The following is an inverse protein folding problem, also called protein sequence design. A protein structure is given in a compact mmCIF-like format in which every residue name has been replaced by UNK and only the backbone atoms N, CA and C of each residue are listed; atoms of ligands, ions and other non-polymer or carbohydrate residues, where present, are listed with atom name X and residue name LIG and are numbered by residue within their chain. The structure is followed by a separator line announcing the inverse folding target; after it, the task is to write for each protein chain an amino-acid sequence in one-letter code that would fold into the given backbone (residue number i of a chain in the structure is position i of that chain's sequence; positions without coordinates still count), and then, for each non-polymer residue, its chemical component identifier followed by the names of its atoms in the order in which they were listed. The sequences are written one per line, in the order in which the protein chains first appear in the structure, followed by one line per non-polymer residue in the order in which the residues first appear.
data_IF_216925480793
#
_entry.id   IF_216925480793
#
_cell.length_a   1.000
_cell.length_b   1.000
_cell.length_c   1.000
_cell.angle_alpha   90.00
_cell.angle_beta   90.00
_cell.angle_gamma   90.00
#
_symmetry.space_group_name_H-M   'P 1'
#
loop_
_entity.id
_entity.type
_entity.pdbx_description
1 polymer ?
#
# COMPACT_ATOMS: atom_id res chain seq x y z
N UNK A 1 -18.67 7.41 15.16
CA UNK A 1 -18.33 8.48 14.43
C UNK A 1 -17.91 7.11 12.77
N UNK A 2 -18.02 8.38 11.95
CA UNK A 2 -17.84 7.55 10.56
C UNK A 2 -16.26 7.07 10.68
N UNK A 3 -15.87 5.61 10.18
CA UNK A 3 -14.74 5.14 10.29
C UNK A 3 -14.03 5.59 9.33
N UNK A 4 -12.46 6.52 9.67
CA UNK A 4 -11.86 6.73 8.95
C UNK A 4 -11.17 6.21 8.03
N UNK A 5 -11.30 6.48 6.65
CA UNK A 5 -10.92 5.55 5.12
C UNK A 5 -9.95 6.10 4.88
N UNK A 6 -9.02 5.75 4.41
CA UNK A 6 -7.49 6.50 3.64
C UNK A 6 -6.97 5.24 2.70
N UNK A 7 -6.72 6.27 1.75
CA UNK A 7 -5.91 5.21 0.55
C UNK A 7 -4.67 5.93 0.46
N UNK A 8 -3.56 5.42 0.56
CA UNK A 8 -2.62 5.92 0.71
C UNK A 8 -1.99 5.50 -0.65
N UNK A 9 -1.28 5.95 -1.61
CA UNK A 9 -0.45 6.03 -3.08
C UNK A 9 0.73 6.38 -2.58
N UNK A 10 1.75 5.14 -2.99
CA UNK A 10 2.96 5.21 -3.77
C UNK A 10 3.48 4.54 -5.01
N UNK A 11 3.70 5.77 -5.61
CA UNK A 11 3.97 5.46 -6.85
C UNK A 11 5.84 5.15 -7.34
N UNK A 12 6.61 6.17 -5.98
CA UNK A 12 7.86 6.38 -5.95
C UNK A 12 8.45 5.27 -5.11
N UNK A 13 9.40 4.89 -5.22
CA UNK A 13 10.27 4.01 -4.14
C UNK A 13 10.80 5.09 -2.89
N UNK A 14 11.15 6.24 -3.10
CA UNK A 14 11.90 7.15 -2.24
C UNK A 14 10.86 7.90 -1.00
N UNK A 15 8.71 7.20 -2.15
CA UNK A 15 8.29 8.04 -1.17
C UNK A 15 8.12 7.59 -0.09
N UNK A 16 8.22 5.54 0.02
CA UNK A 16 7.87 5.09 1.52
C UNK A 16 8.50 5.17 3.05
N UNK A 17 9.53 6.05 3.18
CA UNK A 17 9.80 6.53 4.30
C UNK A 17 8.62 7.55 4.75
N UNK A 18 8.22 8.56 3.92
CA UNK A 18 6.82 9.21 4.35
C UNK A 18 5.70 8.81 4.30
N UNK A 19 5.37 7.10 3.71
CA UNK A 19 4.19 6.53 3.57
C UNK A 19 4.31 5.76 5.41
N UNK A 20 5.23 5.21 5.16
CA UNK A 20 5.49 4.76 6.65
C UNK A 20 5.61 5.83 7.91
N UNK A 21 5.83 6.70 7.73
CA UNK A 21 5.85 8.06 8.83
C UNK A 21 4.04 7.75 8.85
N UNK A 22 3.01 8.53 7.79
CA UNK A 22 2.16 8.14 8.30
C UNK A 22 1.26 7.06 8.76
N UNK A 23 1.47 5.83 8.20
CA UNK A 23 1.03 4.75 8.81
C UNK A 23 1.46 4.46 10.39
N UNK A 24 2.77 5.17 10.81
CA UNK A 24 2.57 4.92 12.30
C UNK A 24 2.02 5.68 12.95
N UNK A 25 1.64 7.05 12.57
CA UNK A 25 0.65 7.83 13.36
C UNK A 25 -0.87 6.98 12.95
N UNK A 26 -0.95 6.95 11.90
CA UNK A 26 -2.82 6.78 11.65
C UNK A 26 -3.16 5.05 12.25
N UNK A 27 -2.33 4.17 12.57
CA UNK A 27 -2.52 2.67 13.02
C UNK A 27 -2.50 3.55 14.89
N UNK A 28 -1.45 4.10 15.00
CA UNK A 28 -1.28 4.44 17.05
C UNK A 28 -2.35 5.41 17.12
N UNK A 29 -2.96 6.77 16.33
CA UNK A 29 -3.93 7.63 16.97
C UNK A 29 -5.82 7.23 15.84
N UNK A 30 -5.42 6.24 15.26
CA UNK A 30 -6.39 5.96 14.85
C UNK A 30 -6.83 4.82 14.53
N UNK A 31 -7.01 3.83 15.55
CA UNK A 31 -6.56 2.03 15.21
C UNK A 31 -7.92 1.46 14.91
N UNK A 32 -8.82 2.10 14.84
CA UNK A 32 -9.86 1.55 14.32
C UNK A 32 -10.38 2.28 12.09
N UNK A 33 -8.93 2.93 11.96
CA UNK A 33 -9.00 3.63 10.84
C UNK A 33 -9.65 2.08 9.88
N UNK A 34 -9.51 2.70 8.52
CA UNK A 34 -9.22 1.35 7.27
C UNK A 34 -8.70 2.23 6.26
N UNK A 35 -7.27 1.24 5.98
CA UNK A 35 -5.79 1.73 5.68
C UNK A 35 -6.03 0.83 4.38
N UNK A 36 -5.73 1.22 3.78
CA UNK A 36 -5.51 0.94 2.00
C UNK A 36 -3.62 1.96 1.95
N UNK A 37 -3.24 0.79 1.19
CA UNK A 37 -2.10 1.17 0.37
C UNK A 37 -1.99 1.00 -0.94
N UNK A 38 -1.96 1.77 -2.10
CA UNK A 38 -1.66 1.25 -3.27
C UNK A 38 -0.20 1.47 -3.70
N UNK A 39 0.24 0.37 -4.45
CA UNK A 39 1.56 0.49 -4.90
C UNK A 39 1.63 0.31 -6.51
N UNK A 40 1.91 1.31 -7.00
CA UNK A 40 2.77 1.23 -8.84
C UNK A 40 3.90 2.04 -8.71
N UNK A 41 4.38 2.00 -10.31
CA UNK A 41 5.57 2.18 -10.60
C UNK A 41 6.82 2.17 -10.25
N UNK A 42 7.74 2.21 -9.94
CA UNK A 42 9.11 2.37 -8.53
C UNK A 42 8.62 1.46 -7.57
N UNK A 43 7.38 2.29 -6.88
CA UNK A 43 6.65 2.23 -5.43
C UNK A 43 6.74 -0.03 -4.91
N UNK A 44 6.47 -0.22 -6.30
CA UNK A 44 6.41 -1.67 -6.02
C UNK A 44 7.15 -2.60 -5.27
N UNK A 45 8.60 -2.07 -5.48
CA UNK A 45 10.18 -2.86 -5.96
C UNK A 45 10.53 -3.22 -3.67
N UNK A 46 9.29 -2.30 -2.76
CA UNK A 46 9.43 -2.40 -1.23
C UNK A 46 8.99 -3.83 -1.42
N UNK A 47 8.28 -4.27 -1.91
CA UNK A 47 7.13 -5.53 -1.60
C UNK A 47 8.35 -6.92 -2.07
N UNK A 48 9.41 -6.75 -2.98
CA UNK A 48 10.20 -7.36 -3.43
C UNK A 48 11.47 -7.83 -2.46
N UNK A 49 12.03 -9.73 -2.33
CA UNK A 49 12.51 -9.61 -1.57
C UNK A 49 12.96 -9.40 -0.18
N UNK A 50 13.54 -9.47 0.82
CA UNK A 50 13.77 -9.23 2.12
C UNK A 50 14.41 -8.33 2.17
N UNK A 51 14.16 -7.30 3.24
CA UNK A 51 14.47 -5.94 3.57
C UNK A 51 13.96 -4.90 4.37
N UNK A 52 14.68 -4.26 5.19
CA UNK A 52 13.70 -3.32 6.32
C UNK A 52 12.46 -2.88 5.62
N UNK A 53 12.58 -1.93 4.54
CA UNK A 53 10.98 -2.07 4.00
C UNK A 53 10.07 -3.15 4.05
N UNK A 54 10.70 -4.23 3.84
CA UNK A 54 9.38 -5.57 3.55
C UNK A 54 9.39 -5.75 5.19
N UNK A 55 9.88 -5.69 5.77
CA UNK A 55 9.68 -5.69 7.24
C UNK A 55 8.52 -4.90 7.62
N UNK A 56 8.73 -3.47 7.53
CA UNK A 56 7.97 -2.43 8.12
C UNK A 56 6.69 -3.08 7.25
N UNK A 57 6.46 -3.64 5.80
CA UNK A 57 5.03 -3.74 5.00
C UNK A 57 4.65 -5.12 5.97
N UNK A 58 5.59 -6.10 6.42
CA UNK A 58 4.68 -7.42 7.28
C UNK A 58 4.13 -6.84 8.58
N UNK A 59 5.05 -5.65 9.34
CA UNK A 59 4.27 -5.55 10.73
C UNK A 59 3.16 -4.60 10.53
N UNK A 60 3.03 -3.67 9.26
CA UNK A 60 1.27 -2.63 8.92
C UNK A 60 0.41 -3.92 8.28
N UNK A 61 0.86 -4.59 8.07
CA UNK A 61 0.01 -5.78 7.30
C UNK A 61 -0.93 -6.63 8.78
N UNK A 62 0.15 -6.90 9.62
CA UNK A 62 -0.14 -7.80 10.95
C UNK A 62 -1.28 -7.11 11.82
N UNK A 63 -1.17 -5.28 11.68
CA UNK A 63 -1.71 -4.09 12.24
C UNK A 63 -3.05 -3.89 11.65
N UNK A 64 -3.71 -4.53 10.59
CA UNK A 64 -4.30 -4.81 9.80
C UNK A 64 -4.70 -3.26 8.52
N UNK A 65 -3.78 -3.21 7.74
CA UNK A 65 -2.82 -2.25 6.56
C UNK A 65 -3.39 -3.30 5.49
N UNK A 66 -4.01 -2.80 3.97
CA UNK A 66 -4.24 -3.99 3.37
C UNK A 66 -3.35 -3.03 1.87
N UNK A 67 -2.83 -4.55 1.45
CA UNK A 67 -1.46 -3.47 0.30
C UNK A 67 -2.10 -4.19 -0.54
N UNK A 68 -1.86 -2.85 -1.60
CA UNK A 68 -2.50 -3.71 -3.06
C UNK A 68 -1.03 -3.07 -4.09
N UNK A 69 -0.93 -4.42 -4.59
CA UNK A 69 0.48 -3.65 -5.60
C UNK A 69 -0.74 -3.95 -7.27
N UNK A 70 0.28 -2.64 -8.12
CA UNK A 70 -0.40 -2.81 -9.48
C UNK A 70 0.48 -4.08 -10.47
N UNK A 71 -0.91 -4.99 -10.79
CA UNK A 71 0.11 -6.08 -11.95
C UNK A 71 0.22 -5.36 -12.89
N UNK A 72 0.16 -3.93 -13.84
CA UNK A 72 0.95 -3.47 -15.04
C UNK A 72 2.58 -3.07 -14.29
N UNK A 73 2.08 -2.68 -13.53
CA UNK A 73 4.09 -1.98 -12.57
C UNK A 73 4.57 -3.34 -12.39
N UNK A 74 4.09 -4.60 -11.92
CA UNK A 74 4.68 -5.80 -12.07
C UNK A 74 5.05 -6.43 -13.11
N UNK A 75 4.84 -6.35 -14.06
CA UNK A 75 4.28 -6.63 -15.56
C UNK A 75 6.04 -5.88 -16.46
N UNK A 76 5.33 -4.38 -16.02
CA UNK A 76 6.57 -3.43 -16.85
C UNK A 76 8.09 -3.45 -15.90
N UNK A 77 8.10 -4.14 -14.60
CA UNK A 77 9.48 -4.39 -13.93
C UNK A 77 9.78 -5.87 -13.85
N UNK A 78 9.22 -6.58 -14.72
CA UNK A 78 9.67 -7.98 -14.74
C UNK A 78 9.82 -8.75 -13.40
N UNK A 79 8.61 -8.50 -12.47
CA UNK A 79 8.38 -9.02 -10.88
C UNK A 79 7.08 -10.35 -11.22
N UNK A 80 7.72 -11.41 -10.77
CA UNK A 80 6.51 -12.46 -10.83
C UNK A 80 5.70 -12.51 -9.47
N UNK A 81 4.33 -12.09 -9.27
CA UNK A 81 3.61 -12.45 -8.01
C UNK A 81 4.18 -13.18 -7.00
N UNK A 82 4.78 -14.37 -7.54
CA UNK A 82 4.94 -15.63 -6.58
C UNK A 82 6.26 -14.75 -5.40
N UNK A 83 6.63 -13.61 -5.67
CA UNK A 83 8.03 -12.79 -4.84
C UNK A 83 7.22 -12.05 -4.06
N UNK A 84 6.36 -11.95 -4.77
CA UNK A 84 5.05 -10.80 -3.42
C UNK A 84 4.81 -11.58 -2.05
N UNK A 85 4.74 -10.61 -0.74
CA UNK A 85 4.02 -11.13 0.33
C UNK A 85 2.84 -11.83 0.37
N UNK A 86 2.59 -13.00 0.89
CA UNK A 86 0.98 -13.48 0.84
C UNK A 86 -0.43 -12.06 1.15
N UNK A 87 0.41 -11.22 1.96
CA UNK A 87 -0.47 -10.20 2.43
C UNK A 87 -0.82 -8.97 1.29
N UNK A 88 -0.12 -8.92 0.07
CA UNK A 88 -0.08 -8.27 -0.79
C UNK A 88 -0.96 -8.58 -1.93
N UNK A 89 -2.22 -7.83 -1.93
CA UNK A 89 -3.26 -7.96 -3.05
C UNK A 89 -2.73 -7.69 -4.52
N UNK A 90 -2.57 -8.51 -5.43
CA UNK A 90 -2.69 -8.02 -6.81
C UNK A 90 -3.60 -7.25 -7.52
N UNK A 91 -3.43 -6.25 -7.61
CA UNK A 91 -4.87 -5.16 -8.54
C UNK A 91 -4.78 -5.09 -9.82
N UNK A 92 -5.33 -5.26 -10.72
CA UNK A 92 -5.24 -5.45 -11.96
C UNK A 92 -5.04 -3.81 -12.19
N UNK A 93 -4.82 -2.89 -11.87
CA UNK A 93 -4.60 -1.63 -12.30
C UNK A 93 -4.68 -0.24 -10.97
N UNK A 94 -3.20 -0.13 -10.17
CA UNK A 94 -2.81 0.99 -9.04
C UNK A 94 -4.14 2.16 -9.63
N UNK A 95 -4.14 3.13 -10.86
CA UNK A 95 -5.13 4.16 -10.53
C UNK A 95 -6.77 3.23 -10.46
N UNK A 96 -6.83 1.85 -11.02
CA UNK A 96 -8.19 1.70 -10.79
C UNK A 96 -8.42 1.36 -9.45
N UNK A 97 -7.83 0.82 -8.53
CA UNK A 97 -7.58 0.82 -7.25
C UNK A 97 -7.97 2.06 -6.42
N UNK A 98 -6.95 2.66 -6.46
CA UNK A 98 -7.38 3.97 -6.13
C UNK A 98 -8.59 4.97 -6.17
N UNK A 99 -9.17 5.00 -7.89
CA UNK A 99 -10.82 4.93 -8.78
C UNK A 99 -11.46 4.44 -7.20
N UNK A 100 -11.85 2.76 -6.92
CA UNK A 100 -12.52 2.11 -6.67
C UNK A 100 -12.71 2.44 -4.96
N UNK A 101 -11.19 3.01 -4.39
CA UNK A 101 -11.09 3.17 -2.84
C UNK A 101 -11.82 4.06 -2.71
N UNK A 102 -11.88 5.71 -3.20
CA UNK A 102 -12.23 7.04 -3.78
C UNK A 102 -13.64 6.65 -3.59
N UNK A 103 -14.35 6.13 -4.54
CA UNK A 103 -16.00 5.49 -4.98
C UNK A 103 -16.51 5.00 -3.18
N UNK A 104 -15.43 4.26 -2.56
CA UNK A 104 -16.00 3.26 -1.20
C UNK A 104 -15.67 4.43 -0.47
N UNK A 105 -15.82 5.58 -0.07
CA UNK A 105 -15.37 6.59 0.66
C UNK A 105 -13.67 7.09 1.25
N UNK A 106 -12.89 6.33 0.69
CA UNK A 106 -11.54 6.55 0.88
C UNK A 106 -11.07 8.46 0.74
N UNK A 107 -10.36 8.67 1.89
CA UNK A 107 -9.65 9.93 1.42
C UNK A 107 -8.34 9.51 1.01
N UNK A 108 -8.05 9.81 -0.38
CA UNK A 108 -6.80 9.93 -0.90
C UNK A 108 -5.47 10.41 -0.25
N UNK A 109 -4.67 10.02 -0.03
CA UNK A 109 -3.12 10.26 0.52
C UNK A 109 -1.75 10.20 -0.60
N UNK A 110 -1.47 11.18 -0.71
CA UNK A 110 -0.15 10.89 -1.59
C UNK A 110 0.95 11.34 -0.33
N UNK A 111 1.57 10.50 -0.26
CA UNK A 111 2.97 10.58 1.02
C UNK A 111 3.83 11.17 -0.10
#
# INVERSE_FOLDING_TARGET
MAELKLVLHVDQADHWPAAFGNLNNLTRDYPDAEIRVVANGAGIYAFVGQSDLREKLDKFAAEGVRFQVCRNALKEHHIESVALPNHAEVVPAGVVALAEAQRDGFAYIKP
#
